data_IF_135907421483
#
_entry.id   IF_135907421483
#
_cell.length_a   1.000
_cell.length_b   1.000
_cell.length_c   1.000
_cell.angle_alpha   90.00
_cell.angle_beta   90.00
_cell.angle_gamma   90.00
#
_symmetry.space_group_name_H-M   'P 1'
#
loop_
_entity.id
_entity.type
_entity.pdbx_description
1 polymer ?
#
# COMPACT_ATOMS: atom_id res chain seq x y z
N UNK A 1 85.21 5.72 39.97
CA UNK A 1 83.73 5.82 40.44
C UNK A 1 82.63 5.81 39.75
N UNK A 2 81.85 4.41 39.73
CA UNK A 2 81.12 4.08 38.32
C UNK A 2 79.91 4.57 39.11
N UNK A 3 79.04 5.81 38.76
CA UNK A 3 77.53 5.73 39.03
C UNK A 3 76.60 4.50 38.19
N UNK A 4 75.96 3.67 38.86
CA UNK A 4 74.84 2.64 38.15
C UNK A 4 73.21 3.51 38.07
N UNK A 5 72.89 4.18 36.76
CA UNK A 5 72.00 4.90 36.61
C UNK A 5 70.63 3.41 36.57
N UNK A 6 69.57 3.49 37.38
CA UNK A 6 68.90 2.86 37.91
C UNK A 6 67.26 2.92 36.51
N UNK A 7 66.90 2.14 35.43
CA UNK A 7 66.31 2.49 34.89
C UNK A 7 64.37 1.92 35.81
N UNK A 8 63.41 2.92 35.96
CA UNK A 8 62.26 2.73 36.69
C UNK A 8 61.74 2.28 35.33
N UNK A 9 60.90 0.96 35.18
CA UNK A 9 60.36 1.33 33.93
C UNK A 9 58.61 1.67 34.68
N UNK A 10 58.25 2.75 34.64
CA UNK A 10 57.01 3.60 34.66
C UNK A 10 55.86 2.99 33.63
N UNK A 11 55.21 1.97 34.27
CA UNK A 11 54.10 1.32 33.45
C UNK A 11 52.97 2.48 33.16
N UNK A 12 52.71 3.01 31.92
CA UNK A 12 51.41 3.69 31.43
C UNK A 12 50.55 2.56 31.66
N UNK A 13 49.31 2.88 32.05
CA UNK A 13 48.31 2.77 32.11
C UNK A 13 47.32 3.81 31.22
N UNK A 14 47.59 3.19 29.67
CA UNK A 14 46.39 4.48 28.75
C UNK A 14 44.72 3.73 29.26
N UNK A 15 44.16 4.03 30.29
CA UNK A 15 42.93 4.04 30.13
C UNK A 15 41.93 4.51 28.81
N UNK A 16 41.69 3.70 28.28
CA UNK A 16 41.22 3.53 27.01
C UNK A 16 39.58 3.93 27.49
N UNK A 17 38.99 4.99 27.28
CA UNK A 17 37.37 5.12 27.70
C UNK A 17 37.05 4.90 26.92
N UNK A 18 36.46 3.57 26.78
CA UNK A 18 35.84 3.10 25.38
C UNK A 18 34.22 4.42 26.06
N UNK A 19 33.91 5.31 25.13
CA UNK A 19 32.82 6.19 25.28
C UNK A 19 31.45 4.66 24.29
N UNK A 20 31.30 4.12 25.55
CA UNK A 20 29.69 3.68 24.11
C UNK A 20 28.77 4.64 24.21
N UNK A 21 29.31 4.80 22.92
CA UNK A 21 27.58 6.02 22.43
C UNK A 21 26.97 5.31 22.47
N UNK A 22 25.85 5.37 23.03
CA UNK A 22 24.03 5.30 23.76
C UNK A 22 23.97 4.94 22.10
N UNK A 23 23.53 3.68 21.69
CA UNK A 23 22.82 3.33 20.96
C UNK A 23 21.36 4.28 20.91
N UNK A 24 21.34 4.90 19.53
CA UNK A 24 19.69 5.84 19.80
C UNK A 24 19.10 4.31 19.36
N UNK A 25 17.91 4.53 20.58
CA UNK A 25 16.61 3.76 20.45
C UNK A 25 16.20 3.60 18.86
N UNK A 26 16.52 3.63 17.79
CA UNK A 26 16.17 3.44 16.51
C UNK A 26 14.92 3.08 16.73
N UNK A 27 13.99 3.86 16.45
CA UNK A 27 12.35 3.57 17.00
C UNK A 27 11.99 2.72 15.81
N UNK A 28 11.25 1.60 16.00
CA UNK A 28 11.20 0.60 14.83
C UNK A 28 10.00 1.50 14.13
N UNK A 29 10.44 1.26 12.02
CA UNK A 29 9.73 1.80 10.97
C UNK A 29 8.08 1.27 11.36
N UNK A 30 7.39 2.92 10.84
CA UNK A 30 6.03 2.68 10.46
C UNK A 30 5.95 1.28 9.62
N UNK A 31 4.57 0.42 10.02
CA UNK A 31 3.77 -0.36 9.07
C UNK A 31 2.66 0.36 8.03
N UNK A 32 2.23 -0.69 7.35
CA UNK A 32 0.86 -0.63 6.30
C UNK A 32 0.09 -1.25 7.53
N UNK A 33 -1.03 -0.62 8.42
CA UNK A 33 -1.76 -1.21 9.07
C UNK A 33 -3.34 -1.41 8.24
N UNK A 34 -3.41 -1.14 7.19
CA UNK A 34 -4.22 -0.81 5.99
C UNK A 34 -4.07 -0.23 4.85
N UNK A 35 -4.99 -1.39 3.91
CA UNK A 35 -3.99 -0.54 2.39
C UNK A 35 -5.98 -0.62 2.00
N UNK A 36 -6.12 0.41 0.85
CA UNK A 36 -7.57 0.69 0.11
C UNK A 36 -7.21 1.04 -1.03
N UNK A 37 -8.23 0.84 -2.01
CA UNK A 37 -8.57 1.19 -2.95
C UNK A 37 -9.92 1.84 -3.42
N UNK A 38 -9.97 2.81 -4.06
CA UNK A 38 -11.31 3.25 -4.46
C UNK A 38 -11.33 3.68 -6.00
N UNK A 39 -12.13 3.14 -6.94
CA UNK A 39 -12.62 3.13 -8.16
C UNK A 39 -13.32 2.95 -9.07
N UNK A 40 -14.30 3.31 -10.07
CA UNK A 40 -15.44 3.02 -10.61
C UNK A 40 -15.10 1.38 -11.44
N UNK A 41 -15.93 0.35 -11.09
CA UNK A 41 -15.36 -1.03 -11.08
C UNK A 41 -16.41 -1.12 -12.27
N UNK A 42 -16.22 -1.52 -13.95
CA UNK A 42 -16.43 -2.17 -14.66
C UNK A 42 -16.81 -3.65 -14.53
N UNK A 43 -16.73 -3.63 -16.18
CA UNK A 43 -16.86 -4.90 -15.98
C UNK A 43 -15.29 -5.55 -17.13
N UNK A 44 -15.38 -7.02 -17.08
CA UNK A 44 -14.12 -7.37 -17.75
C UNK A 44 -12.93 -6.97 -17.21
N UNK A 45 -11.67 -6.01 -18.14
CA UNK A 45 -11.01 -5.72 -17.83
C UNK A 45 -10.89 -4.55 -16.73
N UNK A 46 -11.99 -3.55 -16.83
CA UNK A 46 -12.35 -2.47 -16.25
C UNK A 46 -12.74 -2.99 -14.42
N UNK A 47 -12.29 -4.11 -13.96
CA UNK A 47 -12.76 -4.40 -12.54
C UNK A 47 -11.25 -4.25 -11.69
N UNK A 48 -12.09 -3.61 -10.56
CA UNK A 48 -10.93 -2.77 -9.05
C UNK A 48 -10.17 -4.07 -9.22
N UNK A 49 -9.03 -3.90 -9.20
CA UNK A 49 -8.29 -5.34 -8.85
C UNK A 49 -6.81 -4.81 -8.37
N UNK A 50 -6.72 -5.54 -6.88
CA UNK A 50 -5.66 -4.86 -5.74
C UNK A 50 -4.82 -6.15 -5.68
N UNK A 51 -3.70 -5.99 -5.85
CA UNK A 51 -2.42 -6.91 -5.57
C UNK A 51 -1.51 -6.14 -4.06
N UNK A 52 -1.27 -7.17 -3.27
CA UNK A 52 -0.35 -6.82 -1.76
C UNK A 52 0.41 -8.08 -2.13
N UNK A 53 1.11 -7.76 -1.25
CA UNK A 53 2.64 -8.57 -0.80
C UNK A 53 2.87 -8.46 0.63
N UNK A 54 2.69 -9.89 0.96
CA UNK A 54 2.91 -10.52 2.94
C UNK A 54 4.54 -11.12 2.26
N UNK A 55 5.68 -10.19 3.40
CA UNK A 55 6.71 -10.77 3.40
C UNK A 55 6.77 -11.13 5.08
N UNK A 56 7.62 -11.24 5.32
CA UNK A 56 8.33 -12.15 6.89
C UNK A 56 8.82 -13.80 6.66
N UNK A 57 8.23 -14.19 7.85
CA UNK A 57 8.41 -15.52 8.04
C UNK A 57 6.97 -15.75 8.80
N UNK A 58 6.31 -15.12 9.30
CA UNK A 58 4.80 -15.78 9.40
C UNK A 58 3.93 -15.69 8.49
N UNK A 59 2.64 -16.10 9.57
CA UNK A 59 1.62 -16.08 8.14
C UNK A 59 0.74 -14.69 8.81
N UNK A 60 -0.28 -14.16 7.80
CA UNK A 60 -0.49 -12.81 8.31
C UNK A 60 -1.89 -13.10 8.38
N UNK A 61 -2.71 -12.70 9.84
CA UNK A 61 -4.36 -12.67 9.61
C UNK A 61 -4.65 -11.19 9.14
N UNK A 62 -5.85 -11.49 7.69
CA UNK A 62 -6.12 -10.21 7.38
C UNK A 62 -7.71 -10.34 6.94
N UNK A 63 -8.31 -9.04 7.23
CA UNK A 63 -9.62 -9.35 6.54
C UNK A 63 -9.69 -8.23 5.28
N UNK A 64 -10.32 -8.47 4.12
CA UNK A 64 -10.16 -7.79 2.85
C UNK A 64 -11.80 -7.54 2.78
N UNK A 65 -12.44 -6.62 2.10
CA UNK A 65 -13.35 -5.88 2.26
C UNK A 65 -13.59 -5.37 0.93
N UNK A 66 -15.01 -5.67 0.18
CA UNK A 66 -15.41 -4.47 -0.87
C UNK A 66 -16.84 -4.11 -0.22
N UNK A 67 -17.00 -2.89 -0.30
CA UNK A 67 -17.57 -1.79 0.08
C UNK A 67 -18.11 -1.28 -1.19
N UNK A 68 -19.61 -0.90 -0.93
CA UNK A 68 -20.09 -0.35 -2.11
C UNK A 68 -21.49 0.47 -1.86
N UNK A 69 -22.38 -0.28 -1.51
CA UNK A 69 -23.69 0.58 -1.24
C UNK A 69 -23.61 1.26 0.47
N UNK A 70 -22.89 1.50 1.38
CA UNK A 70 -22.09 2.00 2.46
C UNK A 70 -21.78 3.60 2.10
N UNK A 71 -21.23 3.48 0.79
CA UNK A 71 -20.46 4.40 0.41
C UNK A 71 -21.02 5.62 -0.11
N UNK A 72 -22.78 5.70 -0.20
CA UNK A 72 -23.75 6.34 -0.34
C UNK A 72 -23.54 7.27 0.65
N UNK A 73 -23.49 7.10 1.61
CA UNK A 73 -23.52 7.97 3.18
C UNK A 73 -22.33 8.68 3.67
N UNK A 74 -21.27 8.69 2.36
CA UNK A 74 -20.46 9.34 2.68
C UNK A 74 -19.83 10.54 1.04
N UNK A 75 -21.42 10.31 0.46
CA UNK A 75 -21.68 11.29 -0.46
C UNK A 75 -21.06 10.41 -2.55
N UNK A 76 -21.07 9.24 -2.38
CA UNK A 76 -20.99 8.35 -3.38
C UNK A 76 -21.78 8.53 -4.15
N UNK A 77 -21.90 8.95 -4.91
CA UNK A 77 -23.78 8.98 -6.07
C UNK A 77 -23.78 7.47 -6.59
N UNK A 78 -22.24 6.72 -7.47
CA UNK A 78 -22.64 5.68 -8.01
C UNK A 78 -21.87 4.90 -7.81
N UNK A 79 -22.32 4.56 -6.52
CA UNK A 79 -21.54 3.46 -5.90
C UNK A 79 -22.34 2.32 -6.10
N UNK A 80 -21.15 1.04 -6.07
CA UNK A 80 -21.34 -0.25 -6.66
C UNK A 80 -22.55 -0.80 -5.51
N UNK A 81 -23.65 -0.82 -6.09
CA UNK A 81 -25.03 -1.86 -5.50
C UNK A 81 -24.64 -2.73 -4.83
N UNK A 82 -24.03 -4.13 -5.05
CA UNK A 82 -23.94 -5.17 -4.89
C UNK A 82 -22.19 -5.84 -4.89
N UNK A 83 -21.07 -5.55 -4.41
CA UNK A 83 -19.96 -6.05 -4.48
C UNK A 83 -19.49 -7.87 -4.67
N UNK A 84 -18.81 -7.91 -5.05
CA UNK A 84 -18.48 -9.27 -5.37
C UNK A 84 -16.50 -9.33 -5.21
N UNK A 85 -16.29 -10.29 -3.83
CA UNK A 85 -14.74 -10.46 -3.76
C UNK A 85 -14.43 -11.74 -4.10
N UNK A 86 -13.13 -11.56 -4.67
CA UNK A 86 -12.32 -13.10 -5.28
C UNK A 86 -11.13 -12.81 -4.48
N UNK A 87 -10.28 -13.76 -3.77
CA UNK A 87 -9.12 -13.49 -3.27
C UNK A 87 -8.62 -14.84 -4.07
N UNK A 88 -7.17 -14.54 -4.91
CA UNK A 88 -6.23 -15.35 -5.22
C UNK A 88 -4.93 -15.09 -4.83
N UNK A 89 -4.03 -16.12 -5.22
CA UNK A 89 -2.89 -16.56 -4.88
C UNK A 89 -1.77 -16.37 -6.11
N UNK A 90 -0.68 -16.24 -5.88
CA UNK A 90 0.65 -15.68 -6.76
C UNK A 90 0.09 -16.95 -7.90
N UNK A 91 -0.42 -17.69 -8.46
CA UNK A 91 -0.43 -18.92 -9.45
C UNK A 91 -2.10 -17.87 -10.39
N UNK A 92 -2.90 -17.40 -9.31
CA UNK A 92 -3.88 -16.83 -9.91
C UNK A 92 -5.27 -17.89 -9.61
N UNK A 93 -4.95 -19.33 -8.62
CA UNK A 93 -6.16 -19.51 -7.90
C UNK A 93 -7.00 -18.77 -7.32
N UNK A 94 -8.10 -19.03 -7.41
CA UNK A 94 -9.16 -18.50 -6.10
C UNK A 94 -9.18 -19.53 -5.11
N UNK A 95 -8.65 -18.76 -3.67
CA UNK A 95 -7.94 -19.15 -2.70
C UNK A 95 -9.75 -18.99 -1.66
N UNK A 96 -10.20 -18.10 -1.79
CA UNK A 96 -11.09 -17.93 -1.17
C UNK A 96 -12.63 -16.65 -2.08
N UNK A 97 -13.57 -16.53 -1.54
CA UNK A 97 -14.64 -15.56 -2.63
C UNK A 97 -16.14 -15.43 -1.72
N UNK A 98 -16.27 -14.22 -1.69
CA UNK A 98 -17.52 -14.28 -0.87
C UNK A 98 -18.35 -12.81 -1.80
N UNK A 99 -19.90 -13.22 -1.85
CA UNK A 99 -20.66 -12.04 -2.00
C UNK A 99 -21.40 -11.29 -1.27
N UNK A 100 -22.04 -11.95 0.06
CA UNK A 100 -22.58 -11.04 1.52
C UNK A 100 -21.17 -11.50 2.52
N UNK A 101 -21.15 -10.61 3.08
CA UNK A 101 -20.06 -10.81 4.29
C UNK A 101 -20.83 -11.71 5.37
N UNK A 102 -22.21 -11.59 5.51
CA UNK A 102 -22.62 -12.58 6.57
C UNK A 102 -22.84 -14.30 6.44
N UNK A 103 -22.66 -14.38 5.12
CA UNK A 103 -22.54 -15.93 4.23
C UNK A 103 -21.95 -16.82 4.87
N UNK A 104 -20.96 -15.96 5.40
CA UNK A 104 -19.71 -16.64 5.51
C UNK A 104 -18.97 -15.83 6.77
N UNK A 105 -17.95 -16.69 8.05
CA UNK A 105 -17.16 -16.28 8.47
C UNK A 105 -18.12 -14.51 9.03
N UNK A 106 -19.24 -14.90 9.59
CA UNK A 106 -19.57 -13.74 10.12
C UNK A 106 -19.38 -13.28 11.75
N UNK A 107 -19.62 -13.82 12.50
CA UNK A 107 -19.19 -14.06 13.67
C UNK A 107 -16.89 -13.39 13.91
N UNK A 108 -16.27 -14.21 12.96
CA UNK A 108 -14.64 -14.00 13.05
C UNK A 108 -15.23 -12.18 12.31
N UNK A 109 -15.99 -11.93 11.50
CA UNK A 109 -15.75 -10.67 10.58
C UNK A 109 -16.53 -9.11 11.90
N UNK A 110 -17.48 -9.83 12.41
CA UNK A 110 -18.04 -9.05 13.79
C UNK A 110 -16.99 -8.47 15.26
N UNK A 111 -15.99 -9.91 15.42
CA UNK A 111 -15.23 -9.48 16.76
C UNK A 111 -14.30 -9.10 15.90
N UNK A 112 -14.01 -8.54 15.08
CA UNK A 112 -12.86 -7.29 14.02
C UNK A 112 -13.20 -6.06 14.20
N UNK A 113 -14.09 -5.49 14.65
CA UNK A 113 -15.42 -4.32 14.29
C UNK A 113 -14.99 -3.76 13.51
N UNK A 114 -14.65 -4.31 12.34
CA UNK A 114 -14.63 -3.99 10.90
C UNK A 114 -15.99 -4.55 9.84
N UNK A 115 -16.92 -5.15 10.30
CA UNK A 115 -18.00 -5.59 9.98
C UNK A 115 -18.76 -4.54 8.39
N UNK A 116 -18.83 -4.64 7.24
CA UNK A 116 -19.38 -4.14 6.15
C UNK A 116 -20.39 -3.43 7.08
N UNK A 117 -21.24 -2.42 6.52
CA UNK A 117 -22.30 -1.37 7.06
C UNK A 117 -23.64 -1.97 6.42
N UNK A 118 -23.63 -2.40 5.14
CA UNK A 118 -24.44 -3.13 4.23
C UNK A 118 -24.18 -4.81 4.25
N UNK A 119 -25.55 -5.19 4.24
CA UNK A 119 -25.27 -6.86 4.08
C UNK A 119 -25.37 -7.23 2.75
N UNK A 120 -25.24 -6.50 1.81
CA UNK A 120 -24.62 -6.99 0.32
C UNK A 120 -22.83 -6.63 0.15
N UNK A 121 -22.42 -6.46 1.39
CA UNK A 121 -20.86 -5.62 1.01
C UNK A 121 -20.43 -7.08 1.28
N UNK A 122 -19.25 -7.57 0.40
CA UNK A 122 -18.37 -8.20 1.03
C UNK A 122 -17.40 -8.16 1.83
N UNK A 123 -16.77 -9.76 2.59
CA UNK A 123 -15.70 -9.63 3.24
C UNK A 123 -15.26 -11.03 3.66
N UNK A 124 -13.98 -10.75 3.60
CA UNK A 124 -12.82 -12.34 3.58
C UNK A 124 -12.22 -12.17 4.40
N UNK A 125 -11.87 -13.19 5.36
CA UNK A 125 -11.06 -13.19 6.29
C UNK A 125 -10.19 -14.46 6.25
N UNK A 126 -8.60 -13.82 6.01
CA UNK A 126 -7.91 -15.43 5.39
C UNK A 126 -6.81 -15.33 6.27
N UNK A 127 -5.91 -16.56 6.85
CA UNK A 127 -4.79 -16.43 7.01
C UNK A 127 -3.71 -16.59 6.50
N UNK A 128 -2.57 -15.74 5.54
CA UNK A 128 -1.93 -16.11 4.16
C UNK A 128 -0.91 -16.08 5.11
N UNK A 129 0.08 -17.01 3.65
CA UNK A 129 1.82 -17.26 4.50
C UNK A 129 2.32 -16.10 3.11
N UNK A 130 3.63 -15.96 3.73
CA UNK A 130 4.37 -14.46 2.68
C UNK A 130 4.14 -15.07 1.11
N UNK A 131 4.13 -13.80 0.61
CA UNK A 131 3.87 -13.89 -1.14
C UNK A 131 3.23 -13.27 -1.56
N UNK A 132 2.81 -13.51 -2.67
CA UNK A 132 1.94 -12.26 -3.45
C UNK A 132 0.31 -12.73 -3.25
N UNK A 133 -0.31 -12.03 -3.38
CA UNK A 133 -1.97 -12.27 -3.32
C UNK A 133 -2.27 -11.13 -4.28
N UNK A 134 -4.09 -11.23 -4.79
CA UNK A 134 -4.86 -10.38 -5.75
C UNK A 134 -6.33 -10.38 -5.45
N UNK A 135 -6.97 -9.31 -4.65
CA UNK A 135 -8.41 -8.93 -4.41
C UNK A 135 -8.86 -8.45 -5.68
N UNK A 136 -9.69 -9.16 -5.94
CA UNK A 136 -10.56 -8.87 -7.33
C UNK A 136 -12.24 -8.44 -6.66
N UNK A 137 -12.73 -7.22 -7.00
CA UNK A 137 -13.57 -6.85 -6.81
C UNK A 137 -14.82 -6.50 -8.00
N UNK A 138 -15.83 -7.35 -8.29
CA UNK A 138 -16.93 -6.88 -9.09
C UNK A 138 -18.30 -6.82 -8.61
N UNK A 139 -19.43 -6.41 -9.54
CA UNK A 139 -20.75 -6.13 -9.60
C UNK A 139 -21.14 -7.33 -9.55
N UNK A 140 -22.28 -7.89 -8.54
CA UNK A 140 -23.09 -8.89 -9.07
C UNK A 140 -24.19 -8.81 -10.18
N UNK A 141 -24.03 -9.91 -10.81
CA UNK A 141 -24.61 -9.86 -12.07
C UNK A 141 -24.42 -9.14 -13.32
N UNK A 142 -22.70 -8.72 -13.26
CA UNK A 142 -22.58 -7.44 -14.63
C UNK A 142 -23.27 -6.49 -13.95
N UNK A 143 -23.28 -5.42 -12.66
CA UNK A 143 -23.46 -4.34 -12.10
C UNK A 143 -22.05 -3.84 -12.07
N UNK A 144 -22.25 -2.37 -12.20
CA UNK A 144 -21.15 -1.69 -12.28
C UNK A 144 -21.35 -0.33 -11.31
N UNK A 145 -20.18 0.38 -10.64
CA UNK A 145 -20.31 1.39 -10.08
C UNK A 145 -19.34 1.97 -8.73
N UNK A 146 -18.97 2.68 -8.46
CA UNK A 146 -17.56 3.09 -7.80
C UNK A 146 -17.88 1.54 -6.10
N UNK A 147 -16.26 1.28 -6.36
CA UNK A 147 -16.32 0.32 -5.07
C UNK A 147 -15.06 0.65 -4.15
N UNK A 148 -14.86 0.47 -2.91
CA UNK A 148 -14.11 0.72 -1.91
C UNK A 148 -13.63 -0.74 -1.81
N UNK A 149 -12.33 -0.95 -1.91
CA UNK A 149 -11.69 -2.26 -1.52
C UNK A 149 -10.64 -2.25 -0.58
N UNK A 150 -10.32 -2.71 0.27
CA UNK A 150 -9.07 -2.46 1.60
C UNK A 150 -9.16 -3.88 2.16
N UNK A 151 -7.72 -4.00 2.57
CA UNK A 151 -7.26 -5.23 3.31
C UNK A 151 -6.51 -4.34 4.83
N UNK A 152 -6.57 -4.98 6.00
CA UNK A 152 -6.44 -4.73 6.85
C UNK A 152 -5.87 -6.08 7.91
N UNK A 153 -4.66 -5.05 7.94
CA UNK A 153 -3.71 -6.38 8.63
C UNK A 153 -4.06 -6.35 10.58
N UNK A 154 -4.57 -7.58 10.67
CA UNK A 154 -5.22 -7.92 12.31
C UNK A 154 -4.16 -8.45 13.03
N UNK A 155 -2.93 -8.38 12.83
CA UNK A 155 -2.00 -9.32 13.69
C UNK A 155 -0.58 -8.74 13.54
N UNK A 156 -0.50 -7.36 14.28
CA UNK A 156 0.83 -6.51 14.31
C UNK A 156 1.61 -7.32 14.64
N UNK A 157 1.48 -8.09 15.92
CA UNK A 157 2.78 -8.65 16.33
C UNK A 157 3.49 -9.61 15.53
N UNK A 158 2.80 -10.11 14.75
CA UNK A 158 3.55 -11.33 13.59
C UNK A 158 4.91 -10.64 12.77
N UNK A 159 5.93 -12.00 13.02
CA UNK A 159 6.69 -11.72 12.36
C UNK A 159 6.74 -11.71 10.24
N UNK A 160 5.66 -10.85 10.01
CA UNK A 160 5.26 -10.76 8.97
C UNK A 160 4.62 -9.19 8.26
N UNK A 161 4.49 -8.70 7.33
CA UNK A 161 4.22 -7.63 7.10
C UNK A 161 3.51 -7.10 5.75
N UNK A 162 2.74 -6.40 5.95
CA UNK A 162 2.20 -5.82 4.57
C UNK A 162 3.55 -4.70 3.73
N UNK A 163 3.80 -5.13 2.79
CA UNK A 163 4.74 -4.59 2.13
C UNK A 163 4.82 -3.96 1.18
N UNK A 164 3.41 -3.60 0.20
CA UNK A 164 3.06 -3.46 -0.47
C UNK A 164 1.85 -3.37 -0.85
N UNK A 165 0.69 -2.07 -1.34
CA UNK A 165 -0.17 -2.40 -2.04
C UNK A 165 -0.30 -1.86 -3.76
N UNK A 166 -0.70 -2.82 -4.61
CA UNK A 166 -1.02 -1.89 -5.96
C UNK A 166 -2.29 -2.42 -6.71
N UNK A 167 -2.91 -1.07 -6.99
CA UNK A 167 -4.29 -1.36 -7.29
C UNK A 167 -4.72 -0.46 -8.73
N UNK A 168 -4.97 -1.42 -9.86
CA UNK A 168 -5.46 -1.10 -11.38
C UNK A 168 -6.32 -0.99 -11.67
N UNK A 169 -6.85 -0.33 -12.48
CA UNK A 169 -8.62 -0.02 -13.28
C UNK A 169 -8.08 1.37 -13.60
N UNK A 170 -9.51 1.53 -14.51
CA UNK A 170 -9.98 2.65 -15.84
C UNK A 170 -9.86 3.70 -15.09
N UNK A 171 -9.34 5.03 -15.21
CA UNK A 171 -8.96 6.44 -14.74
C UNK A 171 -9.72 7.25 -15.38
N UNK A 172 -11.00 8.01 -15.45
CA UNK A 172 -11.90 8.44 -15.71
C UNK A 172 -11.73 9.66 -15.45
N UNK A 173 -12.48 11.33 -15.91
CA UNK A 173 -12.71 12.27 -15.64
C UNK A 173 -13.39 12.69 -13.93
N UNK A 174 -13.05 13.69 -13.77
CA UNK A 174 -14.14 14.20 -12.36
C UNK A 174 -13.40 13.39 -11.56
N UNK A 175 -14.65 12.64 -10.53
CA UNK A 175 -14.41 11.59 -9.16
C UNK A 175 -13.94 10.37 -9.63
N UNK A 176 -13.83 9.91 -11.24
CA UNK A 176 -13.39 8.39 -11.64
C UNK A 176 -12.14 8.13 -11.79
N UNK A 177 -11.39 9.20 -10.53
CA UNK A 177 -10.19 8.56 -10.03
C UNK A 177 -9.69 7.40 -10.00
N UNK A 178 -8.22 7.02 -10.11
CA UNK A 178 -7.68 5.73 -9.04
C UNK A 178 -7.06 6.69 -8.21
N UNK A 179 -7.87 5.86 -6.73
CA UNK A 179 -6.84 6.16 -5.79
C UNK A 179 -7.04 5.26 -4.65
N UNK A 180 -5.69 5.47 -4.24
CA UNK A 180 -4.89 4.20 -3.31
C UNK A 180 -4.61 4.70 -1.80
N UNK A 181 -4.84 3.89 -0.89
CA UNK A 181 -5.25 4.70 0.57
C UNK A 181 -4.12 4.05 1.09
N UNK A 182 -3.41 4.50 2.31
CA UNK A 182 -2.43 3.32 3.38
C UNK A 182 -2.76 4.33 4.70
N UNK A 183 -2.87 3.53 5.56
CA UNK A 183 -2.41 3.52 7.15
C UNK A 183 -1.30 3.45 7.58
N UNK A 184 -0.46 4.17 7.61
CA UNK A 184 0.87 4.09 8.26
C UNK A 184 0.69 3.96 9.73
N UNK A 185 1.61 3.42 10.52
CA UNK A 185 1.39 3.26 12.08
C UNK A 185 2.29 1.97 12.58
N UNK A 186 1.53 1.98 14.03
CA UNK A 186 2.60 0.69 14.45
C UNK A 186 3.91 1.39 14.82
N UNK A 187 4.96 0.62 15.46
CA UNK A 187 6.13 1.27 15.40
C UNK A 187 6.73 2.07 16.49
N UNK A 188 5.98 1.84 17.77
CA UNK A 188 6.43 2.70 18.72
C UNK A 188 5.92 4.30 17.92
N UNK A 189 5.68 4.84 17.40
CA UNK A 189 5.41 5.76 16.60
C UNK A 189 6.55 6.78 15.90
N UNK A 190 7.30 5.18 14.89
CA UNK A 190 8.27 5.11 13.91
C UNK A 190 7.83 5.91 12.58
N UNK A 191 8.86 6.88 11.78
CA UNK A 191 8.03 7.28 10.47
C UNK A 191 7.97 5.84 9.28
N UNK A 192 7.73 5.93 8.31
CA UNK A 192 7.39 4.81 7.19
C UNK A 192 8.46 5.90 5.94
N UNK A 193 9.15 5.14 5.48
CA UNK A 193 10.11 5.66 4.39
C UNK A 193 9.41 4.77 2.69
N UNK A 194 8.74 5.54 1.99
CA UNK A 194 7.50 5.04 1.03
C UNK A 194 8.13 5.85 0.06
N UNK A 195 7.74 4.99 -1.12
CA UNK A 195 7.56 5.05 -2.35
C UNK A 195 6.14 4.93 -2.86
N UNK A 196 5.28 5.81 -3.60
CA UNK A 196 4.23 5.93 -4.33
C UNK A 196 4.58 6.07 -5.94
N UNK A 197 4.48 5.31 -6.79
CA UNK A 197 4.12 5.56 -8.01
C UNK A 197 2.90 5.23 -8.51
N UNK A 198 2.94 5.84 -10.18
CA UNK A 198 1.67 5.68 -10.88
C UNK A 198 2.09 5.09 -12.49
N UNK A 199 1.87 3.58 -12.86
CA UNK A 199 2.30 3.36 -13.67
C UNK A 199 1.10 3.09 -14.99
N UNK A 200 1.33 3.84 -16.43
CA UNK A 200 0.55 4.00 -17.15
C UNK A 200 0.92 3.36 -18.95
N UNK A 201 2.01 4.04 -19.34
CA UNK A 201 2.51 3.51 -20.60
C UNK A 201 3.24 2.18 -20.76
N UNK A 202 3.63 1.81 -19.49
CA UNK A 202 4.54 0.46 -19.16
C UNK A 202 3.36 -0.66 -19.39
N UNK A 203 2.02 -0.38 -19.15
CA UNK A 203 1.40 -1.46 -19.00
C UNK A 203 1.01 -1.99 -20.07
N UNK A 204 1.29 -1.43 -21.34
CA UNK A 204 0.97 -1.60 -22.72
C UNK A 204 1.75 -3.26 -22.89
N UNK A 205 3.20 -2.96 -22.59
CA UNK A 205 3.86 -3.88 -22.49
C UNK A 205 3.05 -5.48 -21.78
N UNK A 206 2.47 -5.61 -20.97
CA UNK A 206 1.74 -6.47 -20.31
C UNK A 206 0.43 -6.35 -20.64
N UNK A 207 0.25 -6.00 -22.16
CA UNK A 207 -0.86 -6.66 -23.00
C UNK A 207 -2.44 -5.23 -22.50
N UNK A 208 -1.83 -4.84 -21.40
CA UNK A 208 -3.05 -3.28 -21.47
C UNK A 208 -3.30 -2.64 -22.53
N UNK A 209 -4.08 -3.18 -23.14
CA UNK A 209 -4.55 -1.74 -24.71
C UNK A 209 -5.32 -0.43 -24.61
N UNK A 210 -5.56 -0.40 -23.23
CA UNK A 210 -5.96 0.93 -22.96
C UNK A 210 -5.28 2.12 -21.89
N UNK A 211 -3.97 1.39 -22.06
CA UNK A 211 -2.88 2.37 -20.61
C UNK A 211 -3.19 3.68 -21.01
N UNK A 212 -3.14 4.42 -19.91
CA UNK A 212 -3.10 5.64 -19.40
C UNK A 212 -1.70 6.24 -19.87
N UNK A 213 -1.49 7.54 -20.86
CA UNK A 213 -0.35 7.71 -21.87
C UNK A 213 0.62 8.36 -20.49
N UNK A 214 0.14 9.33 -19.96
CA UNK A 214 0.81 10.19 -18.95
C UNK A 214 -0.13 10.48 -17.60
N UNK A 215 0.30 9.46 -16.72
CA UNK A 215 -0.54 9.62 -15.30
C UNK A 215 0.38 10.73 -14.74
N UNK A 216 -0.85 11.71 -13.62
CA UNK A 216 0.15 12.33 -12.71
C UNK A 216 -0.34 11.38 -11.13
N UNK A 217 0.10 11.74 -10.35
CA UNK A 217 0.65 11.47 -9.20
C UNK A 217 0.04 12.29 -7.91
N UNK A 218 -0.76 12.67 -7.35
CA UNK A 218 -0.44 13.07 -6.20
C UNK A 218 -0.96 12.42 -4.40
N UNK A 219 -0.05 12.94 -4.09
CA UNK A 219 -0.06 12.45 -2.46
C UNK A 219 -0.40 13.36 -1.44
N UNK A 220 -1.58 12.95 -0.56
CA UNK A 220 -2.37 13.59 0.10
C UNK A 220 -2.22 13.04 1.82
N UNK A 221 -2.65 14.05 2.78
CA UNK A 221 -2.14 13.58 4.04
C UNK A 221 -4.02 13.23 4.48
N UNK A 222 -4.20 12.72 5.64
CA UNK A 222 -5.71 12.55 6.47
C UNK A 222 -6.38 13.73 6.36
N UNK A 223 -6.01 14.89 6.12
CA UNK A 223 -6.73 16.19 6.03
C UNK A 223 -7.24 16.44 4.51
N UNK A 224 -6.42 15.96 4.01
CA UNK A 224 -6.43 16.40 2.18
C UNK A 224 -5.39 17.67 1.67
N UNK A 225 -4.80 17.76 3.04
CA UNK A 225 -3.05 18.44 2.47
C UNK A 225 -2.82 17.86 1.28
N UNK A 226 -2.39 18.50 0.28
CA UNK A 226 -1.18 18.05 -0.37
C UNK A 226 0.36 17.88 0.12
N UNK A 227 0.94 16.61 0.02
CA UNK A 227 1.67 16.31 0.69
C UNK A 227 3.30 16.39 -0.47
N UNK A 228 2.53 15.64 -1.34
CA UNK A 228 3.70 15.75 -2.78
C UNK A 228 2.87 15.58 -4.07
N UNK A 229 3.43 16.08 -5.17
CA UNK A 229 2.95 15.79 -6.43
C UNK A 229 3.94 15.24 -7.43
N UNK A 230 3.88 13.94 -8.54
CA UNK A 230 5.03 14.50 -9.69
C UNK A 230 4.01 13.80 -10.78
N UNK A 231 4.69 14.21 -11.80
CA UNK A 231 4.34 13.99 -13.37
C UNK A 231 5.33 12.80 -13.78
N UNK A 232 6.60 13.22 -13.76
CA UNK A 232 7.69 12.65 -14.62
C UNK A 232 8.61 12.37 -13.56
N UNK A 233 8.55 10.60 -12.95
CA UNK A 233 9.57 10.03 -11.85
C UNK A 233 11.09 10.75 -11.81
N UNK A 234 12.02 11.17 -13.05
CA UNK A 234 13.05 11.45 -12.65
C UNK A 234 13.16 13.37 -12.72
N UNK A 235 11.73 14.00 -12.10
CA UNK A 235 11.77 15.57 -11.41
C UNK A 235 11.42 15.36 -10.35
N UNK A 236 11.65 13.93 -9.63
CA UNK A 236 11.63 14.15 -8.00
C UNK A 236 12.75 13.30 -7.47
N UNK A 237 12.77 12.96 -6.50
CA UNK A 237 13.73 12.11 -5.38
C UNK A 237 14.34 10.76 -6.36
N UNK A 238 14.91 10.81 -7.89
CA UNK A 238 15.21 10.33 -8.62
C UNK A 238 16.29 9.53 -8.02
N UNK A 239 17.45 9.29 -7.51
CA UNK A 239 18.17 8.48 -6.89
C UNK A 239 17.50 7.86 -6.12
N UNK A 240 16.91 8.30 -4.60
CA UNK A 240 16.02 7.23 -4.16
C UNK A 240 15.53 6.46 -5.11
N UNK A 241 14.51 6.50 -5.75
CA UNK A 241 13.84 5.20 -6.31
C UNK A 241 14.66 4.58 -7.30
N UNK A 242 15.56 5.20 -7.82
CA UNK A 242 16.95 4.11 -8.64
C UNK A 242 17.31 2.89 -7.69
N UNK A 243 17.73 3.68 -6.80
CA UNK A 243 18.40 2.88 -5.72
C UNK A 243 17.48 1.97 -4.09
N UNK A 244 16.04 1.77 -4.96
CA UNK A 244 15.23 1.10 -4.14
C UNK A 244 14.71 0.17 -5.42
N UNK A 245 15.07 0.26 -6.79
CA UNK A 245 14.58 -0.40 -7.92
C UNK A 245 13.24 -0.69 -8.06
N UNK A 246 12.72 0.40 -7.65
CA UNK A 246 11.37 0.95 -8.23
C UNK A 246 10.91 1.93 -9.06
N UNK A 247 11.87 2.34 -9.77
CA UNK A 247 11.77 3.49 -10.96
C UNK A 247 11.01 3.06 -11.67
N UNK A 248 10.01 3.41 -12.98
CA UNK A 248 9.15 2.98 -13.77
C UNK A 248 10.12 3.18 -14.69
N UNK A 249 9.79 2.28 -15.86
CA UNK A 249 10.43 1.85 -17.00
C UNK A 249 9.93 3.21 -18.22
N UNK A 250 8.97 3.81 -18.08
CA UNK A 250 8.91 4.91 -18.65
C UNK A 250 8.52 6.64 -18.36
N UNK A 251 9.70 7.48 -18.81
CA UNK A 251 9.56 8.83 -18.94
C UNK A 251 8.68 9.46 -17.93
N UNK A 252 7.62 9.09 -18.08
CA UNK A 252 6.22 10.01 -18.27
C UNK A 252 5.25 9.24 -16.65
N UNK A 253 6.23 7.94 -16.16
CA UNK A 253 5.55 7.81 -15.41
C UNK A 253 5.70 8.33 -13.59
N UNK A 254 4.78 8.87 -13.24
CA UNK A 254 5.39 9.49 -11.95
C UNK A 254 5.71 8.56 -10.54
N UNK A 255 6.76 8.85 -9.82
CA UNK A 255 7.36 8.39 -8.55
C UNK A 255 7.38 9.84 -7.24
N UNK A 256 7.09 9.20 -6.23
CA UNK A 256 6.94 9.97 -5.41
C UNK A 256 7.49 9.55 -4.38
N UNK A 257 9.01 10.07 -3.75
CA UNK A 257 9.72 9.27 -2.47
C UNK A 257 9.24 9.90 -1.17
N UNK A 258 8.48 9.41 -0.25
CA UNK A 258 8.40 10.35 0.96
C UNK A 258 8.76 10.12 2.47
N UNK A 259 9.19 10.17 3.52
CA UNK A 259 9.59 9.71 4.79
C UNK A 259 8.55 10.56 5.41
N UNK A 260 7.43 9.44 5.87
CA UNK A 260 5.74 10.08 6.67
C UNK A 260 5.96 9.55 7.68
N UNK A 261 5.28 10.52 8.54
CA UNK A 261 4.68 10.06 10.10
C UNK A 261 4.10 9.17 9.86
N UNK A 262 3.39 8.38 11.08
CA UNK A 262 1.91 7.94 11.02
C UNK A 262 0.65 8.72 10.96
N UNK A 263 -0.19 7.65 10.30
CA UNK A 263 -1.44 8.65 9.64
C UNK A 263 -2.01 8.08 8.34
N UNK A 264 -2.96 9.13 8.16
CA UNK A 264 -3.82 8.36 6.73
C UNK A 264 -3.05 8.70 5.55
N UNK A 265 -2.94 8.84 4.55
CA UNK A 265 -2.62 9.11 3.54
C UNK A 265 -3.04 8.04 2.10
N UNK A 266 -2.91 9.60 1.34
CA UNK A 266 -4.28 9.10 -0.23
C UNK A 266 -3.18 9.29 -1.43
N UNK A 267 -2.80 8.36 -2.31
CA UNK A 267 -2.42 8.72 -3.51
C UNK A 267 -3.54 8.42 -4.73
N UNK A 268 -3.67 9.91 -5.09
CA UNK A 268 -4.38 10.18 -6.23
C UNK A 268 -3.80 9.94 -7.80
N UNK A 269 -4.78 9.19 -8.61
CA UNK A 269 -3.83 9.06 -10.06
C UNK A 269 -4.82 9.76 -10.72
N UNK A 270 -4.60 10.78 -11.92
CA UNK A 270 -5.15 11.24 -12.75
C UNK A 270 -4.30 11.64 -14.46
N UNK A 271 -4.96 11.52 -15.53
CA UNK A 271 -4.64 11.32 -16.36
C UNK A 271 -4.02 13.09 -16.86
N UNK A 272 -2.96 13.16 -17.16
CA UNK A 272 -2.62 14.60 -17.65
C UNK A 272 -3.44 15.35 -18.51
N UNK A 273 -3.76 16.49 -19.05
CA UNK A 273 -4.86 17.04 -19.99
C UNK A 273 -5.82 16.57 -19.53
N UNK A 274 -6.34 15.71 -18.61
CA UNK A 274 -7.82 15.34 -18.70
C UNK A 274 -7.76 13.81 -19.77
N UNK A 275 -6.41 13.05 -19.86
CA UNK A 275 -6.57 12.23 -20.68
C UNK A 275 -6.79 11.25 -19.67
N UNK A 276 -7.48 9.45 -20.14
CA UNK A 276 -8.18 8.78 -19.32
C UNK A 276 -7.69 7.61 -19.79
N UNK A 277 -7.30 6.22 -18.86
CA UNK A 277 -7.06 5.29 -19.46
C UNK A 277 -6.87 4.20 -18.48
N UNK A 278 -6.48 2.80 -18.54
CA UNK A 278 -6.28 2.21 -17.59
C UNK A 278 -4.79 3.04 -16.60
N UNK A 279 -4.71 2.62 -15.09
CA UNK A 279 -3.39 2.79 -14.95
C UNK A 279 -3.18 2.13 -13.28
N UNK A 280 -2.26 1.92 -12.93
CA UNK A 280 -1.61 1.12 -11.97
C UNK A 280 -1.38 2.39 -10.55
N UNK A 281 -1.98 2.34 -9.45
CA UNK A 281 -1.04 3.09 -8.24
C UNK A 281 -0.50 2.09 -7.84
N UNK A 282 0.37 2.06 -7.18
CA UNK A 282 1.51 1.44 -6.19
C UNK A 282 2.25 2.41 -4.81
N UNK A 283 1.87 1.86 -4.00
CA UNK A 283 2.35 2.08 -2.51
C UNK A 283 3.36 1.12 -1.73
N UNK A 284 4.70 1.27 -1.55
CA UNK A 284 5.77 0.78 -0.95
C UNK A 284 6.15 1.94 0.63
N UNK A 285 5.87 0.25 1.18
CA UNK A 285 6.63 0.59 2.80
C UNK A 285 7.82 0.25 2.26
N UNK A 286 9.33 0.83 2.11
CA UNK A 286 10.91 0.33 2.48
C UNK A 286 11.05 -0.20 3.56
N UNK A 287 11.03 0.62 4.98
CA UNK A 287 11.06 0.31 6.33
C UNK A 287 10.38 0.62 6.97
#
# INVERSE_FOLDING_TARGET
>A
MKIKAAITRGLLVIALSVHLAKAQDIKPFGQLLNISSRLYTGTGANNLIVGFIITGTDSKNLIIRALGPSLTSYGVSDALSDPTLELHDQTGAIIAANDNWKDTQQAQIVATNLAPADDRESAIMATLAPGDYTAIARGAGGSVGIVLLEVYDLDLNANARLANVSARGFVDLGDNLLIGGAILGGGNGGVSVVIARALGPSLGAFGIQNAMQDPVLELHNQDGTLVDSNDDWKQGNQQAILDNGLAPSDDREPAIFAILPPGAYTAIVRGKNNTTGIALVEFYNLR
#
